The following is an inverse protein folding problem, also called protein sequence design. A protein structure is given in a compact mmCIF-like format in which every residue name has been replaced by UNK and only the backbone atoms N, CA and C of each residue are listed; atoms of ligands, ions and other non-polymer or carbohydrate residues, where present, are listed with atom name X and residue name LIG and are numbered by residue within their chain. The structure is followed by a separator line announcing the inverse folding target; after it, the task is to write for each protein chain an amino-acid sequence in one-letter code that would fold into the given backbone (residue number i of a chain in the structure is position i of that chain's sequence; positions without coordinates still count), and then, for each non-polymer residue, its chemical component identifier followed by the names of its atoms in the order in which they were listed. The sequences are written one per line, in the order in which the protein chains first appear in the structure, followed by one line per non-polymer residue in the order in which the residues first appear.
data_IF_278596624716
#
_entry.id   IF_278596624716
#
_cell.length_a   1.000
_cell.length_b   1.000
_cell.length_c   1.000
_cell.angle_alpha   90.00
_cell.angle_beta   90.00
_cell.angle_gamma   90.00
#
_symmetry.space_group_name_H-M   'P 1'
#
loop_
_entity.id
_entity.type
_entity.pdbx_description
1 polymer ?
#
# COMPACT_ATOMS: atom_id res chain seq x y z
N UNK A 1 17.14 11.76 10.32
CA UNK A 1 16.44 12.57 11.57
C UNK A 1 16.43 11.92 12.78
N UNK A 2 16.26 10.50 12.58
CA UNK A 2 16.28 9.40 13.91
C UNK A 2 17.38 9.07 13.90
N UNK A 3 18.46 8.99 13.69
CA UNK A 3 19.22 8.79 14.73
C UNK A 3 19.78 10.58 15.18
N UNK A 4 19.08 11.36 15.61
CA UNK A 4 19.75 12.20 16.05
C UNK A 4 18.47 12.62 17.61
N UNK A 5 17.61 11.49 17.22
CA UNK A 5 16.04 11.45 18.09
C UNK A 5 15.39 12.45 18.02
N UNK A 6 15.07 12.98 16.61
CA UNK A 6 13.92 13.73 16.14
C UNK A 6 13.14 13.58 15.17
N UNK A 7 12.82 12.03 15.56
CA UNK A 7 11.62 11.07 14.30
C UNK A 7 10.54 12.26 14.01
N UNK A 8 10.02 13.52 14.63
CA UNK A 8 8.85 14.38 14.10
C UNK A 8 9.50 15.02 12.94
N UNK A 9 10.82 15.58 13.09
CA UNK A 9 11.41 15.71 11.80
C UNK A 9 11.62 15.42 10.44
N UNK A 10 11.41 13.95 10.46
CA UNK A 10 11.57 13.20 9.78
C UNK A 10 10.78 13.20 8.45
N UNK A 11 10.90 12.95 7.16
CA UNK A 11 9.89 12.43 6.25
C UNK A 11 9.63 11.26 6.27
N UNK A 12 8.18 10.56 6.68
CA UNK A 12 7.43 9.67 6.55
C UNK A 12 6.21 9.71 7.47
N UNK A 13 5.63 8.92 7.13
CA UNK A 13 3.75 8.79 7.23
C UNK A 13 3.32 9.32 8.20
N UNK A 14 4.57 9.06 9.32
CA UNK A 14 4.07 9.69 10.76
C UNK A 14 4.54 10.95 11.47
N UNK A 15 5.35 11.61 10.67
CA UNK A 15 6.20 13.34 10.76
C UNK A 15 5.42 13.84 9.15
N UNK A 16 6.73 14.41 8.88
CA UNK A 16 6.26 15.78 7.26
C UNK A 16 6.07 13.96 6.67
N UNK A 17 4.74 14.41 6.33
CA UNK A 17 4.55 13.43 4.83
C UNK A 17 4.94 14.21 3.20
N UNK A 18 5.30 13.24 2.58
CA UNK A 18 5.49 13.43 1.17
C UNK A 18 4.34 13.00 0.68
N UNK A 19 2.89 12.77 0.06
CA UNK A 19 2.00 11.83 -0.21
C UNK A 19 2.14 11.48 -1.71
N UNK A 20 2.70 10.39 -2.61
CA UNK A 20 2.39 10.44 -3.76
C UNK A 20 0.90 10.61 -4.41
N UNK A 21 0.25 11.40 -4.29
CA UNK A 21 -1.15 11.53 -4.74
C UNK A 21 -1.54 11.66 -6.23
N UNK A 22 -0.68 12.17 -6.89
CA UNK A 22 -0.75 11.57 -8.36
C UNK A 22 -0.45 9.76 -8.75
N UNK A 23 0.19 9.51 -8.12
CA UNK A 23 0.29 7.42 -8.21
C UNK A 23 -1.40 6.66 -7.26
N UNK A 24 -1.42 7.73 -6.71
CA UNK A 24 -3.02 6.83 -5.05
C UNK A 24 -4.19 7.31 -6.22
N UNK A 25 -4.23 8.55 -6.93
CA UNK A 25 -5.30 8.84 -8.30
C UNK A 25 -5.16 7.98 -9.56
N UNK A 26 -4.12 7.82 -9.71
CA UNK A 26 -4.28 6.60 -11.01
C UNK A 26 -4.58 5.37 -10.43
N UNK A 27 -4.37 4.82 -8.83
CA UNK A 27 -4.98 3.51 -8.48
C UNK A 27 -6.21 3.65 -8.26
N UNK A 28 -6.81 4.71 -7.31
CA UNK A 28 -7.97 5.11 -7.41
C UNK A 28 -9.30 4.85 -8.90
N UNK A 29 -8.48 5.55 -9.95
CA UNK A 29 -9.23 5.41 -11.09
C UNK A 29 -9.28 4.01 -11.92
N UNK A 30 -8.00 3.28 -11.75
CA UNK A 30 -8.33 1.70 -11.84
C UNK A 30 -8.80 0.93 -10.57
N UNK A 31 -9.34 1.01 -9.72
CA UNK A 31 -9.54 0.60 -8.79
C UNK A 31 -11.17 0.52 -9.47
N UNK A 32 -11.90 1.70 -9.62
CA UNK A 32 -13.31 2.35 -9.99
C UNK A 32 -13.40 2.09 -11.51
N UNK A 33 -12.38 1.80 -12.26
CA UNK A 33 -12.96 1.92 -13.99
C UNK A 33 -14.29 0.46 -13.98
N UNK A 34 -13.98 -0.82 -13.46
CA UNK A 34 -15.19 -1.70 -14.06
C UNK A 34 -16.57 -0.78 -13.95
N UNK A 35 -17.01 -1.76 -14.68
CA UNK A 35 -18.82 -0.93 -14.88
C UNK A 35 -18.92 0.32 -15.20
N UNK A 36 -17.72 1.58 -15.29
CA UNK A 36 -17.52 2.94 -14.95
C UNK A 36 -16.64 2.99 -16.07
N UNK A 37 -16.10 3.26 -15.93
CA UNK A 37 -14.85 3.52 -17.61
C UNK A 37 -14.38 2.59 -18.63
N UNK A 38 -14.78 1.54 -17.61
CA UNK A 38 -14.50 -0.28 -18.50
C UNK A 38 -15.63 -1.01 -18.31
N UNK A 39 -17.00 -0.76 -18.83
CA UNK A 39 -18.04 -1.20 -19.04
C UNK A 39 -18.13 -2.72 -18.78
N UNK A 40 -17.80 -3.08 -19.36
CA UNK A 40 -17.54 -4.98 -20.24
C UNK A 40 -16.96 -5.93 -19.59
N UNK A 41 -15.69 -4.62 -18.11
CA UNK A 41 -14.54 -5.61 -17.12
C UNK A 41 -15.75 -5.62 -15.66
N UNK A 42 -14.84 -6.98 -15.52
CA UNK A 42 -15.16 -7.62 -14.33
C UNK A 42 -14.98 -7.13 -13.00
N UNK A 43 -13.61 -6.90 -13.35
CA UNK A 43 -12.56 -6.74 -12.30
C UNK A 43 -11.27 -5.11 -12.99
N UNK A 44 -10.93 -4.89 -12.06
CA UNK A 44 -9.90 -3.73 -12.07
C UNK A 44 -8.48 -4.55 -12.86
N UNK A 45 -7.91 -3.67 -13.91
CA UNK A 45 -6.28 -3.98 -14.32
C UNK A 45 -5.35 -5.01 -13.97
N UNK A 46 -5.55 -4.87 -12.33
CA UNK A 46 -4.65 -5.11 -11.17
C UNK A 46 -5.53 -5.60 -9.89
N UNK A 47 -5.39 -6.75 -8.91
CA UNK A 47 -5.99 -6.39 -7.45
C UNK A 47 -5.10 -5.42 -6.46
N UNK A 48 -4.25 -4.86 -7.16
CA UNK A 48 -3.26 -4.33 -6.58
C UNK A 48 -3.58 -2.81 -6.57
N UNK A 49 -4.56 -2.34 -6.92
CA UNK A 49 -5.00 -0.95 -7.02
C UNK A 49 -6.30 -0.91 -6.12
N UNK A 50 -6.66 -1.75 -5.14
CA UNK A 50 -7.95 -1.98 -4.32
C UNK A 50 -8.87 -1.53 -4.41
N UNK A 51 -9.63 -2.36 -5.68
CA UNK A 51 -10.56 -2.21 -6.36
C UNK A 51 -12.33 -2.18 -4.72
N UNK A 52 -13.38 -2.31 -4.91
CA UNK A 52 -14.24 -1.67 -4.15
C UNK A 52 -14.93 -2.67 -3.36
N UNK A 53 -13.76 -3.99 -2.87
CA UNK A 53 -14.09 -5.03 -1.94
C UNK A 53 -12.76 -5.48 -1.22
N UNK A 54 -11.78 -4.88 -1.22
CA UNK A 54 -10.66 -5.29 -0.28
C UNK A 54 -10.38 -6.33 -0.63
N UNK A 55 -10.13 -6.85 -2.10
CA UNK A 55 -9.75 -8.50 -2.61
C UNK A 55 -8.35 -8.81 -2.15
N UNK A 56 -8.00 -9.38 -0.70
CA UNK A 56 -6.85 -10.06 -0.73
C UNK A 56 -7.31 -11.05 -1.26
N UNK A 57 -6.10 -12.14 -2.15
CA UNK A 57 -6.24 -13.27 -2.92
C UNK A 57 -5.29 -14.08 -2.15
N UNK A 58 -5.80 -15.10 -1.68
CA UNK A 58 -4.47 -16.46 -0.93
C UNK A 58 -4.75 -17.38 -1.50
N UNK A 59 -3.32 -18.33 -1.89
CA UNK A 59 -3.29 -19.73 -2.34
C UNK A 59 -2.72 -20.52 -1.33
N UNK A 60 -3.01 -21.38 -1.16
CA UNK A 60 -2.43 -22.21 0.10
C UNK A 60 -2.09 -21.81 1.17
N UNK A 61 -2.88 -20.90 1.90
CA UNK A 61 -2.35 -19.95 3.35
C UNK A 61 -1.42 -19.05 2.81
N UNK A 62 -1.39 -18.77 1.84
CA UNK A 62 -0.51 -17.04 1.23
C UNK A 62 -1.07 -16.37 1.04
N UNK A 63 -0.76 -15.45 1.19
CA UNK A 63 -1.23 -13.80 0.20
C UNK A 63 -0.32 -14.15 -1.29
N UNK A 64 -1.32 -14.33 -2.28
CA UNK A 64 -0.71 -14.08 -3.36
C UNK A 64 -1.30 -12.79 -4.41
N UNK A 65 -1.89 -12.15 -3.67
CA UNK A 65 -2.62 -10.71 -3.68
C UNK A 65 -3.09 -9.92 -2.90
N UNK A 66 -2.65 -8.84 -2.85
CA UNK A 66 -3.35 -7.36 -1.81
C UNK A 66 -2.97 -6.27 -1.83
N UNK A 67 -4.04 -5.37 -1.90
CA UNK A 67 -4.28 -3.62 -2.38
C UNK A 67 -2.65 -3.04 -1.56
N UNK A 68 -1.97 -2.61 -2.56
CA UNK A 68 -0.60 -2.09 -1.94
C UNK A 68 -0.92 -0.71 -2.06
N UNK A 69 -0.46 -0.36 -0.51
CA UNK A 69 -1.15 1.63 -0.16
C UNK A 69 0.28 1.78 -0.55
N UNK A 70 -0.25 3.30 -1.18
CA UNK A 70 1.27 4.07 -1.75
C UNK A 70 1.88 5.33 -0.76
N UNK A 71 3.01 5.51 0.32
CA UNK A 71 2.67 6.29 1.41
C UNK A 71 4.00 7.37 0.69
N UNK A 72 4.41 7.47 2.14
CA UNK A 72 5.76 8.74 1.93
C UNK A 72 6.77 8.05 1.75
N UNK A 73 7.55 6.71 2.07
CA UNK A 73 8.63 6.25 1.54
C UNK A 73 8.08 5.71 -0.10
N UNK A 74 7.13 5.14 -0.44
CA UNK A 74 6.61 4.95 -2.01
C UNK A 74 7.12 6.48 -2.71
N UNK A 75 6.88 7.74 -2.51
CA UNK A 75 7.35 8.87 -2.77
C UNK A 75 9.47 9.11 -3.31
N UNK A 76 9.82 8.45 -2.61
CA UNK A 76 11.58 8.08 -2.44
C UNK A 76 11.91 6.53 -3.14
N UNK A 77 10.74 6.00 -3.35
CA UNK A 77 11.19 4.84 -4.38
C UNK A 77 11.64 3.89 -3.03
N UNK A 78 11.95 4.27 -2.10
CA UNK A 78 12.75 3.33 -1.11
C UNK A 78 11.04 2.18 -0.42
N UNK A 79 10.58 1.52 -1.45
CA UNK A 79 9.82 0.88 -1.30
C UNK A 79 10.24 -0.59 -0.46
N UNK A 80 11.70 -0.73 -0.42
CA UNK A 80 12.21 -2.00 -0.10
C UNK A 80 12.55 -2.62 1.11
N UNK A 81 12.09 -1.21 2.35
CA UNK A 81 12.01 -1.90 3.71
C UNK A 81 10.91 -1.74 4.60
N UNK A 82 9.89 -1.20 4.01
CA UNK A 82 8.00 -1.57 4.50
C UNK A 82 7.09 -2.83 3.85
N UNK A 83 8.32 -3.53 2.59
CA UNK A 83 7.80 -4.95 2.00
C UNK A 83 8.69 -6.46 3.09
N UNK A 84 7.31 -6.50 4.18
CA UNK A 84 7.47 -7.69 4.61
C UNK A 84 8.75 -8.04 5.72
N UNK A 85 9.34 -7.53 6.49
CA UNK A 85 10.10 -7.58 7.43
C UNK A 85 9.10 -8.44 7.98
N UNK A 86 9.68 -9.92 8.11
CA UNK A 86 8.87 -11.11 8.98
C UNK A 86 7.87 -10.51 10.48
N UNK A 87 7.18 -9.81 10.91
CA UNK A 87 6.85 -10.69 12.31
C UNK A 87 6.05 -11.68 12.40
N UNK A 88 6.94 -12.70 13.06
CA UNK A 88 7.08 -13.90 13.20
C UNK A 88 5.25 -14.01 13.88
N UNK A 89 4.88 -15.01 13.06
CA UNK A 89 3.48 -14.91 13.18
C UNK A 89 2.15 -15.06 12.63
N UNK A 90 1.25 -15.67 12.29
CA UNK A 90 -0.41 -15.60 11.65
C UNK A 90 -0.86 -14.61 12.14
N UNK A 91 -0.97 -14.05 11.97
CA UNK A 91 -1.80 -12.59 12.84
C UNK A 91 -2.49 -11.37 11.47
N UNK A 92 -3.25 -11.60 10.73
CA UNK A 92 -3.78 -10.80 10.23
C UNK A 92 -3.99 -9.25 10.81
N UNK A 93 -4.01 -8.58 11.68
CA UNK A 93 -4.57 -7.46 12.98
C UNK A 93 -3.99 -7.02 13.23
N UNK A 94 -2.51 -7.00 12.96
CA UNK A 94 -1.71 -5.60 13.36
C UNK A 94 -1.05 -5.25 12.73
N UNK A 95 -1.49 -4.02 12.41
CA UNK A 95 -0.82 -3.59 11.14
C UNK A 95 1.03 -2.68 11.60
N UNK A 96 1.78 -3.41 11.70
CA UNK A 96 3.04 -3.61 11.99
C UNK A 96 3.47 -1.59 10.95
N UNK A 97 3.22 -0.90 11.36
CA UNK A 97 3.96 0.41 10.27
C UNK A 97 5.37 0.73 11.44
N UNK A 98 6.08 -0.17 11.01
CA UNK A 98 7.52 0.73 11.50
C UNK A 98 8.38 1.07 9.98
N UNK A 99 8.09 1.73 8.88
CA UNK A 99 8.75 2.32 8.40
C UNK A 99 9.64 3.59 8.95
N UNK A 100 11.14 2.75 9.35
CA UNK A 100 11.97 3.17 10.11
C UNK A 100 13.15 4.52 9.02
#
# INVERSE_FOLDING_TARGET
MSALGRPQDMFSDTAIQLQPVFAQWIQNTHALAPGATAPGATASTSLTWGGGGGDLVAVGGKVALLPIPLGTADFFGTSHSCIYDSCDGIDTSERCSICS
#
